data_IF_547385730569
#
_entry.id   IF_547385730569
#
_cell.length_a   1.000
_cell.length_b   1.000
_cell.length_c   1.000
_cell.angle_alpha   90.00
_cell.angle_beta   90.00
_cell.angle_gamma   90.00
#
_symmetry.space_group_name_H-M   'P 1'
#
loop_
_entity.id
_entity.type
_entity.pdbx_description
1 polymer ?
#
# COMPACT_ATOMS: atom_id res chain seq x y z
N UNK A 1 16.92 37.67 -33.68
CA UNK A 1 18.10 37.16 -32.85
C UNK A 1 16.72 36.36 -32.38
N UNK A 2 16.79 34.76 -32.34
CA UNK A 2 15.69 34.05 -32.26
C UNK A 2 15.57 34.22 -31.01
N UNK A 3 14.65 34.01 -29.66
CA UNK A 3 13.81 34.24 -28.36
C UNK A 3 14.36 33.43 -27.90
N UNK A 4 15.33 32.33 -27.32
CA UNK A 4 16.02 31.29 -27.04
C UNK A 4 15.17 31.19 -24.92
N UNK A 5 15.00 32.33 -24.83
CA UNK A 5 14.47 32.26 -23.10
C UNK A 5 12.90 31.88 -23.16
N UNK A 6 12.11 31.74 -24.01
CA UNK A 6 10.67 31.16 -24.51
C UNK A 6 10.93 29.48 -24.31
N UNK A 7 12.04 29.12 -24.95
CA UNK A 7 12.14 27.61 -25.35
C UNK A 7 12.73 27.06 -23.79
N UNK A 8 13.66 27.64 -23.45
CA UNK A 8 14.44 26.64 -22.21
C UNK A 8 13.22 27.03 -20.87
N UNK A 9 12.43 27.97 -20.73
CA UNK A 9 11.70 27.84 -19.38
C UNK A 9 10.14 27.20 -19.86
N UNK A 10 10.44 26.65 -21.27
CA UNK A 10 9.01 25.68 -21.67
C UNK A 10 9.59 24.65 -21.58
N UNK A 11 10.84 23.81 -21.12
CA UNK A 11 11.84 22.60 -20.82
C UNK A 11 11.68 22.40 -19.37
N UNK A 12 11.86 23.62 -18.54
CA UNK A 12 11.90 23.32 -17.20
C UNK A 12 10.65 22.71 -16.72
N UNK A 13 9.44 23.71 -17.19
CA UNK A 13 8.10 23.18 -16.97
C UNK A 13 7.56 21.67 -17.05
N UNK A 14 7.75 21.43 -18.33
CA UNK A 14 7.86 20.35 -18.78
C UNK A 14 8.25 18.86 -18.16
N UNK A 15 10.03 19.46 -17.49
CA UNK A 15 10.62 18.71 -16.93
C UNK A 15 10.02 18.75 -15.73
N UNK A 16 9.69 19.59 -15.07
CA UNK A 16 9.14 19.32 -13.65
C UNK A 16 7.74 18.76 -13.62
N UNK A 17 7.16 18.49 -14.59
CA UNK A 17 6.02 17.86 -14.98
C UNK A 17 6.19 16.52 -14.83
N UNK A 18 7.26 15.96 -15.76
CA UNK A 18 7.90 14.43 -15.74
C UNK A 18 8.13 14.09 -14.70
N UNK A 19 9.32 15.10 -13.86
CA UNK A 19 9.64 14.68 -12.56
C UNK A 19 8.62 14.45 -11.70
N UNK A 20 7.42 15.22 -11.57
CA UNK A 20 5.73 14.83 -10.74
C UNK A 20 5.26 13.58 -11.33
N UNK A 21 5.39 13.38 -12.44
CA UNK A 21 4.73 12.45 -12.81
C UNK A 21 5.61 11.21 -12.70
N UNK A 22 6.99 11.18 -12.58
CA UNK A 22 7.77 9.90 -12.48
C UNK A 22 7.32 9.51 -10.85
N UNK A 23 7.05 10.71 -9.91
CA UNK A 23 7.24 10.45 -9.02
C UNK A 23 6.09 9.53 -8.05
N UNK A 24 4.88 9.92 -9.08
CA UNK A 24 3.30 9.19 -9.23
C UNK A 24 2.93 7.93 -9.86
N UNK A 25 3.78 8.13 -10.96
CA UNK A 25 3.72 6.70 -12.02
C UNK A 25 4.67 5.34 -11.59
N UNK A 26 3.90 4.39 -11.53
CA UNK A 26 3.97 2.77 -11.09
C UNK A 26 4.58 2.69 -10.07
N UNK A 27 4.36 2.42 -9.22
CA UNK A 27 3.96 1.37 -8.40
C UNK A 27 3.85 0.41 -9.02
N UNK A 28 4.13 -0.82 -9.46
CA UNK A 28 4.46 -2.01 -9.64
C UNK A 28 4.04 -3.06 -8.82
N UNK A 29 3.49 -4.27 -9.43
CA UNK A 29 3.34 -5.21 -8.36
C UNK A 29 3.77 -5.57 -7.52
N UNK A 30 3.67 -6.07 -6.23
CA UNK A 30 4.64 -6.19 -4.86
C UNK A 30 6.00 -7.18 -5.33
N UNK A 31 7.15 -6.04 -5.14
CA UNK A 31 8.43 -7.62 -5.64
C UNK A 31 9.07 -7.69 -4.18
N UNK A 32 9.85 -8.83 -4.45
CA UNK A 32 10.67 -9.74 -3.48
C UNK A 32 11.81 -8.42 -2.29
N UNK A 33 11.91 -7.26 -2.96
CA UNK A 33 12.48 -6.10 -1.90
C UNK A 33 11.64 -6.16 -0.69
N UNK A 34 9.91 -6.56 -1.00
CA UNK A 34 9.30 -5.91 0.33
C UNK A 34 9.83 -6.89 1.58
N UNK A 35 9.76 -7.60 1.29
CA UNK A 35 10.68 -8.79 2.56
C UNK A 35 11.98 -8.68 2.98
N UNK A 36 12.44 -7.78 2.70
CA UNK A 36 13.68 -7.29 3.47
C UNK A 36 13.33 -5.95 4.81
N UNK A 37 12.41 -5.62 4.40
CA UNK A 37 11.86 -4.76 5.27
C UNK A 37 10.70 -4.16 5.44
N UNK A 38 9.73 -5.34 5.44
CA UNK A 38 8.10 -6.08 5.57
C UNK A 38 7.76 -5.18 7.17
N UNK A 39 7.10 -3.98 7.09
CA UNK A 39 5.87 -3.71 8.00
C UNK A 39 4.65 -4.21 7.18
N UNK A 40 3.79 -3.78 8.02
CA UNK A 40 2.06 -4.31 8.63
C UNK A 40 1.52 -2.85 8.98
N UNK A 41 0.76 -2.51 8.00
CA UNK A 41 -0.80 -1.83 8.42
C UNK A 41 -2.15 -2.51 8.45
N UNK A 42 -2.98 -1.46 8.44
CA UNK A 42 -4.30 -1.57 8.00
C UNK A 42 -4.49 -0.56 6.86
N UNK A 43 -5.19 -1.73 5.81
CA UNK A 43 -5.93 -0.97 4.64
C UNK A 43 -7.40 -1.21 4.77
N UNK A 44 -8.09 0.09 4.69
CA UNK A 44 -9.62 -0.19 4.28
C UNK A 44 -10.14 -0.70 2.91
N UNK A 45 -10.80 -1.31 2.50
CA UNK A 45 -11.62 -1.97 0.83
C UNK A 45 -12.30 -0.58 0.51
N UNK A 46 -11.88 0.11 -0.02
CA UNK A 46 -13.06 1.56 -0.50
C UNK A 46 -13.65 0.98 -1.68
N UNK A 47 -13.67 0.24 -2.35
CA UNK A 47 -14.81 -0.24 -3.21
C UNK A 47 -14.81 -1.38 -4.01
N UNK A 48 -15.32 -2.03 -4.89
CA UNK A 48 -15.05 -3.22 -5.14
C UNK A 48 -15.74 -2.81 -6.65
N UNK A 49 -14.53 -3.43 -7.41
CA UNK A 49 -15.20 -3.03 -9.01
C UNK A 49 -15.75 -4.00 -9.76
N UNK A 50 -15.29 -5.02 -9.29
CA UNK A 50 -15.79 -6.58 -9.86
C UNK A 50 -15.53 -7.23 -9.19
N UNK A 51 -16.54 -8.50 -9.06
CA UNK A 51 -16.53 -9.76 -8.25
C UNK A 51 -15.41 -10.04 -7.78
N UNK A 52 -14.22 -9.94 -8.05
CA UNK A 52 -13.25 -10.58 -7.19
C UNK A 52 -12.46 -9.02 -7.39
N UNK A 53 -12.63 -7.99 -7.66
CA UNK A 53 -11.35 -7.26 -8.04
C UNK A 53 -11.72 -5.88 -6.96
N UNK A 54 -11.15 -5.22 -6.00
CA UNK A 54 -10.99 -4.10 -5.20
C UNK A 54 -9.81 -3.30 -4.97
N UNK A 55 -10.53 -2.15 -4.49
CA UNK A 55 -9.65 -0.99 -4.25
C UNK A 55 -9.63 -0.48 -2.86
N UNK A 56 -8.23 -0.55 -2.51
CA UNK A 56 -8.25 0.02 -0.62
C UNK A 56 -7.12 1.09 -0.70
N UNK A 57 -7.78 1.41 0.48
CA UNK A 57 -6.49 2.98 1.00
C UNK A 57 -5.87 2.14 2.34
N UNK A 58 -4.84 2.86 2.52
CA UNK A 58 -3.73 2.42 3.64
C UNK A 58 -2.61 3.82 3.60
N UNK A 59 -1.85 3.62 4.82
CA UNK A 59 -1.18 5.00 4.91
C UNK A 59 0.17 4.11 4.88
N UNK A 60 1.20 4.56 4.04
CA UNK A 60 2.39 4.64 4.27
C UNK A 60 3.45 5.96 4.21
N UNK A 61 4.19 6.11 4.91
CA UNK A 61 5.44 7.12 5.50
C UNK A 61 4.60 8.34 5.53
N UNK A 62 3.46 8.49 6.68
CA UNK A 62 2.22 9.96 6.59
C UNK A 62 1.74 10.11 4.88
N UNK A 63 1.47 8.94 4.04
CA UNK A 63 1.16 9.28 3.12
C UNK A 63 0.12 8.45 2.99
N UNK A 64 -1.34 8.96 2.37
CA UNK A 64 -2.25 8.28 1.73
C UNK A 64 -1.90 7.51 0.49
N UNK A 65 -1.96 5.78 0.70
CA UNK A 65 -1.75 5.23 -0.40
C UNK A 65 -2.86 4.50 -1.16
N UNK A 66 -3.10 4.16 -2.06
CA UNK A 66 -4.62 4.04 -2.99
C UNK A 66 -3.87 2.82 -3.37
N UNK A 67 -4.46 1.25 -3.57
CA UNK A 67 -3.96 0.46 -4.20
C UNK A 67 -5.52 -0.47 -4.82
N UNK A 68 -4.71 -1.73 -5.67
CA UNK A 68 -6.19 -2.34 -6.49
C UNK A 68 -5.53 -3.69 -6.16
N UNK A 69 -6.16 -4.86 -5.72
CA UNK A 69 -5.96 -5.97 -5.75
C UNK A 69 -7.03 -7.07 -6.20
N UNK A 70 -6.88 -7.94 -6.56
CA UNK A 70 -7.87 -9.36 -6.36
C UNK A 70 -7.84 -10.14 -5.24
N UNK A 71 -8.97 -10.61 -4.46
CA UNK A 71 -8.94 -11.25 -3.72
C UNK A 71 -10.57 -11.90 -3.11
N UNK A 72 -10.73 -12.04 -1.67
CA UNK A 72 -12.33 -12.21 -1.53
C UNK A 72 -12.42 -11.11 -0.14
N UNK A 73 -12.79 -10.20 -0.67
CA UNK A 73 -12.73 -8.82 0.28
C UNK A 73 -13.91 -8.59 0.63
N UNK A 74 -14.58 -7.83 1.63
CA UNK A 74 -15.71 -7.08 1.89
C UNK A 74 -15.56 -5.62 2.22
N UNK A 75 -16.31 -5.07 1.22
CA UNK A 75 -16.02 -3.42 1.14
C UNK A 75 -16.55 -2.97 2.58
N UNK A 76 -16.20 -2.29 2.94
CA UNK A 76 -15.83 -1.55 4.09
C UNK A 76 -14.58 -1.79 4.89
N UNK A 77 -14.78 -3.69 5.11
CA UNK A 77 -13.69 -4.24 5.89
C UNK A 77 -12.49 -3.59 6.29
N UNK A 78 -11.41 -4.08 7.02
CA UNK A 78 -10.19 -3.68 6.95
C UNK A 78 -9.71 -4.78 7.14
N UNK A 79 -8.23 -4.98 6.86
CA UNK A 79 -7.49 -6.39 6.41
C UNK A 79 -6.17 -5.60 6.84
N UNK A 80 -5.03 -6.26 6.99
CA UNK A 80 -3.92 -6.47 6.82
C UNK A 80 -2.95 -5.84 5.37
N UNK A 81 -2.26 -5.07 5.70
CA UNK A 81 -1.64 -4.75 4.35
C UNK A 81 -0.25 -4.94 4.84
N UNK A 82 0.94 -5.47 3.96
CA UNK A 82 1.98 -5.81 4.03
C UNK A 82 2.57 -4.67 2.96
N UNK A 83 3.83 -4.27 3.67
CA UNK A 83 4.72 -3.12 2.54
C UNK A 83 5.74 -2.72 2.71
N UNK A 84 6.98 -2.66 1.83
CA UNK A 84 8.10 -2.18 1.91
C UNK A 84 8.37 -0.89 3.25
N UNK A 85 8.40 -0.95 3.70
CA UNK A 85 9.08 0.64 4.70
C UNK A 85 10.17 1.52 4.56
N UNK A 86 11.06 1.24 3.73
CA UNK A 86 12.27 1.32 2.97
C UNK A 86 11.84 2.30 1.95
N UNK A 87 11.17 1.35 0.77
CA UNK A 87 10.92 1.51 -0.72
C UNK A 87 9.53 1.15 -0.92
N UNK A 88 8.51 2.29 -1.02
CA UNK A 88 7.25 2.30 -2.21
C UNK A 88 7.44 1.66 -3.36
N UNK A 89 8.21 1.80 -4.70
CA UNK A 89 8.82 1.15 -5.27
C UNK A 89 9.10 -0.38 -5.70
N UNK A 90 9.08 -1.14 -4.26
CA UNK A 90 9.17 -2.50 -3.92
C UNK A 90 7.65 -3.26 -3.57
N UNK A 91 6.70 -1.93 -3.93
CA UNK A 91 4.92 -2.45 -3.56
C UNK A 91 4.70 -2.40 -2.34
N UNK A 92 3.62 -3.46 -2.38
CA UNK A 92 2.66 -3.22 -1.19
C UNK A 92 1.15 -4.22 -1.57
N UNK A 93 0.60 -4.79 -0.70
CA UNK A 93 -0.57 -5.32 -1.04
C UNK A 93 -1.03 -6.11 0.36
N UNK A 94 -2.51 -6.43 -0.23
CA UNK A 94 -3.33 -6.13 0.98
C UNK A 94 -3.82 -7.70 1.36
N UNK A 95 -3.98 -8.52 2.55
CA UNK A 95 -3.83 -9.72 2.97
C UNK A 95 -5.41 -10.41 2.98
N UNK A 96 -6.30 -10.99 2.38
CA UNK A 96 -7.67 -10.45 2.12
C UNK A 96 -7.73 -12.16 3.59
N UNK A 97 -7.42 -13.01 4.02
CA UNK A 97 -6.92 -13.69 4.60
C UNK A 97 -7.24 -13.06 6.39
N UNK A 98 -6.70 -12.08 6.53
CA UNK A 98 -6.75 -11.12 7.99
C UNK A 98 -7.27 -9.83 7.87
N UNK A 99 -9.20 -10.23 8.28
CA UNK A 99 -9.78 -9.16 8.30
C UNK A 99 -9.34 -8.47 9.74
N UNK A 100 -8.83 -7.49 9.83
CA UNK A 100 -9.08 -7.13 11.22
C UNK A 100 -9.96 -6.06 11.74
N UNK A 101 -10.64 -6.11 10.85
CA UNK A 101 -12.10 -5.35 11.43
C UNK A 101 -12.46 -5.09 12.91
N UNK A 102 -12.76 -6.42 13.68
CA UNK A 102 -13.43 -6.69 14.85
C UNK A 102 -12.00 -6.74 15.95
N UNK A 103 -10.89 -6.82 15.53
CA UNK A 103 -9.41 -6.71 16.23
C UNK A 103 -9.08 -5.56 16.38
N UNK A 104 -8.91 -4.67 15.81
CA UNK A 104 -9.34 -2.89 15.34
C UNK A 104 -9.75 -2.56 16.73
N UNK A 105 -10.98 -3.36 16.84
CA UNK A 105 -12.37 -2.65 17.54
C UNK A 105 -11.88 -2.91 19.17
N UNK A 106 -11.33 -4.24 19.58
CA UNK A 106 -11.03 -5.22 20.81
C UNK A 106 -10.09 -4.49 21.30
N UNK A 107 -8.84 -3.61 20.48
CA UNK A 107 -7.71 -3.36 20.92
C UNK A 107 -7.88 -1.81 21.16
N UNK A 108 -9.14 -1.18 20.55
CA UNK A 108 -9.38 0.36 20.93
C UNK A 108 -8.34 0.87 19.66
N UNK A 109 -8.05 0.66 18.85
CA UNK A 109 -6.96 1.02 17.63
C UNK A 109 -8.17 1.92 16.90
N UNK A 110 -8.11 3.40 16.64
CA UNK A 110 -9.50 3.81 16.01
C UNK A 110 -8.39 4.59 15.08
N UNK A 111 -9.35 4.49 13.92
CA UNK A 111 -8.67 5.16 12.95
C UNK A 111 -9.03 6.92 12.93
N UNK A 112 -8.06 7.95 12.03
CA UNK A 112 -7.86 8.94 12.40
C UNK A 112 -8.28 9.58 11.16
N UNK A 113 -9.39 10.11 10.41
CA UNK A 113 -9.75 10.48 9.23
C UNK A 113 -10.21 9.08 8.28
N UNK A 114 -10.95 8.30 8.86
CA UNK A 114 -11.03 7.09 7.84
C UNK A 114 -9.38 6.16 7.51
N UNK A 115 -8.32 6.89 8.05
CA UNK A 115 -6.90 5.62 8.06
C UNK A 115 -6.53 5.39 9.36
N UNK A 116 -5.86 4.31 9.16
CA UNK A 116 -4.70 4.15 9.93
C UNK A 116 -3.24 4.18 10.09
N UNK A 117 -3.11 5.28 11.10
CA UNK A 117 -1.52 5.65 10.60
C UNK A 117 -0.32 5.37 11.14
N UNK A 118 -0.85 4.04 12.27
CA UNK A 118 0.12 3.15 12.71
C UNK A 118 0.54 1.70 12.25
N UNK A 119 2.03 1.79 12.05
CA UNK A 119 2.61 0.66 11.18
C UNK A 119 3.32 0.05 12.30
N UNK A 120 3.38 -1.54 12.37
CA UNK A 120 3.97 -2.68 13.19
C UNK A 120 5.02 -3.24 12.46
N UNK A 121 5.87 -3.79 12.99
CA UNK A 121 7.08 -5.38 12.29
C UNK A 121 5.71 -6.25 12.61
N UNK A 122 6.15 -7.56 12.10
CA UNK A 122 5.03 -8.43 12.33
C UNK A 122 5.17 -8.84 14.07
N UNK A 123 6.10 -8.90 14.60
CA UNK A 123 5.68 -9.06 15.83
C UNK A 123 5.35 -8.30 17.17
N UNK A 124 4.81 -6.98 16.60
CA UNK A 124 4.32 -6.01 17.65
C UNK A 124 2.52 -5.60 16.76
N UNK A 125 2.21 -6.86 16.03
CA UNK A 125 1.17 -6.70 15.18
C UNK A 125 0.27 -7.16 16.65
N UNK A 126 -0.71 -5.87 16.76
CA UNK A 126 -1.33 -6.35 18.05
C UNK A 126 -2.71 -7.40 17.87
N UNK A 127 -3.02 -7.93 16.67
CA UNK A 127 -4.06 -9.21 16.35
C UNK A 127 -3.28 -10.46 16.45
N UNK A 128 -4.42 -11.24 16.98
CA UNK A 128 -4.10 -12.53 17.73
C UNK A 128 -4.14 -13.47 16.27
N UNK A 129 -3.51 -13.48 15.38
CA UNK A 129 -3.12 -14.21 14.21
C UNK A 129 -1.42 -14.77 14.32
N UNK A 130 -1.12 -16.05 13.78
CA UNK A 130 -0.13 -16.61 13.15
C UNK A 130 0.85 -15.72 12.72
N UNK A 131 1.93 -15.51 13.21
CA UNK A 131 3.11 -14.62 12.72
C UNK A 131 3.59 -15.30 11.49
N UNK A 132 3.92 -16.58 11.66
CA UNK A 132 3.83 -17.28 10.26
C UNK A 132 3.67 -17.34 9.51
N UNK A 133 1.41 -17.69 9.30
CA UNK A 133 1.14 -17.50 8.17
C UNK A 133 0.87 -16.20 7.51
N UNK A 134 0.91 -15.39 8.25
CA UNK A 134 1.32 -14.08 7.60
C UNK A 134 2.35 -13.86 6.67
N UNK A 135 3.82 -13.86 7.80
CA UNK A 135 4.73 -14.28 6.48
C UNK A 135 4.61 -15.32 5.80
N UNK A 136 4.10 -16.40 5.61
CA UNK A 136 4.16 -17.56 4.49
C UNK A 136 3.03 -16.70 3.42
N UNK A 137 2.02 -16.41 3.71
CA UNK A 137 1.31 -15.41 2.63
C UNK A 137 1.94 -14.81 2.18
N UNK A 138 2.27 -13.28 2.49
CA UNK A 138 2.94 -12.69 1.95
C UNK A 138 4.47 -12.98 1.03
N UNK A 139 5.05 -14.09 1.66
CA UNK A 139 6.27 -14.98 0.52
C UNK A 139 5.34 -15.14 -0.70
N UNK A 140 4.12 -16.43 -0.67
CA UNK A 140 3.49 -16.86 -1.37
C UNK A 140 3.20 -15.98 -2.77
N UNK A 141 2.31 -14.95 -2.05
CA UNK A 141 1.99 -13.62 -3.22
C UNK A 141 3.05 -13.07 -3.86
N UNK A 142 3.94 -12.55 -3.11
CA UNK A 142 5.64 -12.20 -3.42
C UNK A 142 6.31 -13.09 -4.86
N UNK A 143 6.36 -14.19 -4.54
CA UNK A 143 6.57 -15.34 -4.96
C UNK A 143 5.98 -15.65 -6.69
N UNK A 144 4.68 -15.10 -6.24
CA UNK A 144 3.79 -15.32 -7.69
C UNK A 144 3.85 -13.98 -8.87
N UNK A 145 4.80 -12.86 -8.58
CA UNK A 145 5.13 -11.91 -9.26
C UNK A 145 6.59 -11.89 -10.18
N UNK A 146 7.25 -13.48 -9.97
CA UNK A 146 8.12 -13.70 -10.44
C UNK A 146 7.92 -14.02 -11.87
#
# INVERSE_FOLDING_TARGET
>A
MRNYSGTISAYFVILGLFIIAFKYLYIGGPKIGILRHTKYTVGKISSQLNKSDYDYVFVWNDDRREGHQRGNFIPGHKYLVAYDSTNVKNGFLILDRFDVTDSLEKHRIFDEYGLYWEGWSLQKIPFQYDKSDIEFEVREIINSYK
#
